data_IF_483136589199
#
_entry.id   IF_483136589199
#
_cell.length_a   1.000
_cell.length_b   1.000
_cell.length_c   1.000
_cell.angle_alpha   90.00
_cell.angle_beta   90.00
_cell.angle_gamma   90.00
#
_symmetry.space_group_name_H-M   'P 1'
#
loop_
_entity.id
_entity.type
_entity.pdbx_description
1 polymer ?
#
# COMPACT_ATOMS: atom_id res chain seq x y z
N UNK A 1 -14.48 -5.83 -24.25
CA UNK A 1 -13.11 -5.35 -23.52
C UNK A 1 -12.55 -6.09 -22.42
N UNK A 2 -11.83 -6.74 -22.41
CA UNK A 2 -11.05 -7.46 -21.03
C UNK A 2 -9.90 -7.02 -20.90
N UNK A 3 -8.99 -7.57 -20.00
CA UNK A 3 -7.62 -6.74 -19.84
C UNK A 3 -7.79 -5.54 -18.87
N UNK A 4 -8.14 -5.48 -17.43
CA UNK A 4 -7.65 -4.43 -16.45
C UNK A 4 -6.96 -5.73 -15.52
N UNK A 5 -5.66 -6.05 -15.60
CA UNK A 5 -5.22 -6.80 -14.93
C UNK A 5 -3.96 -6.11 -14.22
N UNK A 6 -4.21 -6.19 -12.52
CA UNK A 6 -2.94 -5.30 -11.88
C UNK A 6 -1.61 -5.87 -13.32
N UNK A 7 -0.79 -4.33 -13.33
CA UNK A 7 0.04 -5.28 -14.15
C UNK A 7 1.26 -5.71 -13.39
N UNK A 8 1.19 -5.52 -12.22
CA UNK A 8 1.79 -5.91 -10.99
C UNK A 8 0.96 -7.07 -10.37
N UNK A 9 2.06 -8.42 -9.81
CA UNK A 9 1.59 -9.28 -9.03
C UNK A 9 0.61 -9.03 -7.63
N UNK A 10 -0.54 -9.32 -7.49
CA UNK A 10 -1.68 -8.97 -6.57
C UNK A 10 -0.51 -9.48 -5.06
N UNK A 11 0.56 -10.84 -4.98
CA UNK A 11 1.16 -11.57 -3.89
C UNK A 11 1.82 -10.42 -3.68
N UNK A 12 3.26 -10.29 -4.57
CA UNK A 12 4.21 -9.07 -4.63
C UNK A 12 4.05 -7.86 -3.81
N UNK A 13 1.93 -7.47 -4.20
CA UNK A 13 2.22 -6.24 -3.22
C UNK A 13 1.91 -6.00 -2.21
N UNK A 14 1.37 -7.56 -1.54
CA UNK A 14 1.16 -8.22 -0.36
C UNK A 14 2.58 -8.02 0.72
N UNK A 15 3.34 -8.85 0.08
CA UNK A 15 4.62 -8.94 0.36
C UNK A 15 5.55 -7.32 0.86
N UNK A 16 5.12 -6.39 -0.41
CA UNK A 16 5.36 -4.92 -0.19
C UNK A 16 4.85 -4.40 0.83
N UNK A 17 3.94 -4.43 1.42
CA UNK A 17 2.91 -4.24 2.94
C UNK A 17 3.60 -4.28 4.10
N UNK A 18 3.53 -5.68 4.04
CA UNK A 18 4.40 -6.53 5.31
C UNK A 18 5.56 -6.16 5.19
N UNK A 19 6.80 -5.97 4.64
CA UNK A 19 8.10 -5.55 4.53
C UNK A 19 7.80 -4.15 4.98
N UNK A 20 6.92 -2.85 4.32
CA UNK A 20 6.98 -1.79 5.08
C UNK A 20 6.44 -1.84 6.22
N UNK A 21 5.70 -2.52 6.85
CA UNK A 21 5.14 -2.74 8.10
C UNK A 21 6.02 -3.26 9.17
N UNK A 22 6.88 -3.80 8.71
CA UNK A 22 8.18 -4.83 9.38
C UNK A 22 9.23 -3.78 9.74
N UNK A 23 9.39 -2.72 8.37
CA UNK A 23 10.38 -1.78 8.42
C UNK A 23 9.93 -0.68 9.68
N UNK A 24 8.56 -0.37 9.52
CA UNK A 24 8.03 0.13 10.79
C UNK A 24 8.25 -0.25 11.77
N UNK A 25 7.99 -1.70 12.09
CA UNK A 25 7.83 -1.94 13.54
C UNK A 25 9.63 -2.14 13.94
N UNK A 26 10.45 -2.12 13.26
CA UNK A 26 11.94 -2.41 13.44
C UNK A 26 12.31 -1.04 13.98
N UNK A 27 12.05 0.04 12.98
CA UNK A 27 12.58 1.29 12.90
C UNK A 27 11.88 2.13 14.31
N UNK A 28 10.74 1.56 14.65
CA UNK A 28 10.36 2.38 16.14
C UNK A 28 10.90 1.46 17.10
N UNK A 29 10.66 0.55 17.03
CA UNK A 29 11.53 -1.03 17.97
C UNK A 29 13.48 0.08 18.49
N UNK A 30 14.18 -0.06 17.29
CA UNK A 30 14.87 0.72 17.16
C UNK A 30 15.22 2.15 17.97
N UNK A 31 14.36 2.67 17.47
CA UNK A 31 14.22 4.27 18.12
C UNK A 31 14.01 3.96 19.71
N UNK A 32 13.37 3.35 20.30
CA UNK A 32 13.47 3.43 21.63
C UNK A 32 14.46 2.44 22.79
N UNK A 33 14.88 1.41 22.04
CA UNK A 33 15.99 1.12 21.91
C UNK A 33 17.56 2.26 22.14
N UNK A 34 17.12 2.94 21.30
CA UNK A 34 18.55 3.95 21.27
C UNK A 34 19.05 3.49 20.84
N UNK A 35 18.79 2.64 19.41
CA UNK A 35 19.76 1.79 18.00
C UNK A 35 19.81 3.15 17.37
N UNK A 36 21.64 3.85 16.94
CA UNK A 36 21.50 4.76 15.96
C UNK A 36 21.11 4.01 14.26
N UNK A 37 20.55 3.82 13.82
CA UNK A 37 19.87 3.43 12.72
C UNK A 37 20.07 4.46 12.10
N UNK A 38 21.68 3.95 10.82
CA UNK A 38 21.77 4.79 9.78
C UNK A 38 20.60 5.30 8.89
N UNK A 39 21.32 6.57 8.64
CA UNK A 39 20.15 7.31 7.90
C UNK A 39 19.46 7.02 6.44
N UNK A 40 19.92 5.69 6.06
CA UNK A 40 19.93 5.04 4.77
C UNK A 40 19.26 4.15 4.73
N UNK A 41 18.57 3.87 5.79
CA UNK A 41 17.15 2.47 6.42
C UNK A 41 15.95 3.31 6.68
N UNK A 42 16.32 4.87 6.83
CA UNK A 42 14.32 5.55 6.55
C UNK A 42 14.41 6.42 5.47
N UNK A 43 15.68 6.55 4.30
CA UNK A 43 15.38 6.45 2.59
C UNK A 43 14.65 4.91 2.59
N UNK A 44 15.44 3.70 2.78
CA UNK A 44 15.02 2.73 2.12
C UNK A 44 13.40 2.43 2.21
N UNK A 45 13.08 2.78 3.89
CA UNK A 45 11.67 2.58 3.87
C UNK A 45 10.42 3.61 3.63
N UNK A 46 11.33 5.26 3.23
CA UNK A 46 10.33 5.70 2.51
C UNK A 46 10.35 5.54 0.98
N UNK A 47 11.53 5.02 0.31
CA UNK A 47 11.29 4.06 -1.18
C UNK A 47 10.20 3.46 -1.04
N UNK A 48 9.75 2.43 -0.03
CA UNK A 48 9.10 1.29 -0.40
C UNK A 48 7.86 1.60 0.01
N UNK A 49 7.82 2.79 1.06
CA UNK A 49 5.87 3.03 1.06
C UNK A 49 5.81 3.58 0.20
N UNK A 50 6.64 4.85 -0.51
CA UNK A 50 6.11 5.44 -1.61
C UNK A 50 5.92 4.77 -3.21
N UNK A 51 6.94 3.23 -3.40
CA UNK A 51 6.30 2.25 -4.34
C UNK A 51 4.99 1.26 -4.08
N UNK A 52 4.72 1.53 -2.92
CA UNK A 52 3.71 -0.04 -2.99
C UNK A 52 2.39 1.53 -2.61
N UNK A 53 2.60 2.55 -2.13
CA UNK A 53 1.79 3.48 -2.57
C UNK A 53 1.31 4.00 -3.82
N UNK A 54 2.01 4.24 -4.89
CA UNK A 54 2.35 4.76 -6.34
C UNK A 54 1.40 3.44 -7.21
N UNK A 55 1.91 1.88 -6.62
CA UNK A 55 1.51 0.74 -7.03
C UNK A 55 -0.30 0.50 -6.79
N UNK A 56 -0.63 1.09 -6.00
CA UNK A 56 -1.55 1.07 -5.34
C UNK A 56 -3.03 1.66 -5.47
N UNK A 57 -2.54 2.93 -5.93
CA UNK A 57 -2.81 4.31 -6.52
C UNK A 57 -3.10 4.16 -7.39
N UNK A 58 -2.00 3.75 -8.71
CA UNK A 58 -2.57 3.12 -9.95
C UNK A 58 -3.55 2.10 -10.00
N UNK A 59 -3.68 0.91 -9.17
CA UNK A 59 -4.76 0.15 -9.28
C UNK A 59 -6.08 0.86 -9.02
N UNK A 60 -6.69 1.13 -8.04
CA UNK A 60 -7.26 2.24 -8.06
C UNK A 60 -7.76 3.04 -8.81
N UNK A 61 -6.96 3.67 -9.61
CA UNK A 61 -7.24 4.51 -11.11
C UNK A 61 -7.25 3.74 -12.15
N UNK A 62 -6.84 2.46 -11.99
CA UNK A 62 -7.33 1.89 -13.65
C UNK A 62 -8.11 1.19 -13.81
N UNK A 63 -8.64 0.28 -12.45
CA UNK A 63 -9.42 -0.81 -12.07
C UNK A 63 -11.02 0.04 -11.77
N UNK A 64 -12.03 -0.83 -12.00
CA UNK A 64 -13.43 -0.78 -11.69
C UNK A 64 -13.62 -0.70 -9.90
N UNK A 65 -13.03 0.49 -9.13
CA UNK A 65 -13.50 -0.09 -7.95
C UNK A 65 -14.49 1.10 -7.10
N UNK A 66 -15.41 0.21 -6.33
CA UNK A 66 -16.29 0.77 -5.81
C UNK A 66 -15.68 1.85 -4.98
N UNK A 67 -16.54 3.00 -4.76
CA UNK A 67 -16.04 4.46 -4.48
C UNK A 67 -14.63 4.99 -4.39
N UNK A 68 -14.24 4.54 -5.33
CA UNK A 68 -12.64 5.02 -5.87
C UNK A 68 -12.47 6.27 -5.31
N UNK A 69 -12.90 7.45 -5.09
CA UNK A 69 -12.48 8.71 -4.60
C UNK A 69 -12.32 8.74 -2.84
N UNK A 70 -13.34 7.89 -2.42
CA UNK A 70 -13.15 7.21 -0.93
C UNK A 70 -11.55 6.74 -0.78
N UNK A 71 -11.49 5.70 -1.50
CA UNK A 71 -10.06 4.90 -1.02
C UNK A 71 -8.55 5.88 -1.80
N UNK A 72 -8.79 6.80 -2.52
CA UNK A 72 -7.82 7.72 -3.06
C UNK A 72 -7.73 8.85 -2.11
N UNK A 73 -8.79 9.23 -1.71
CA UNK A 73 -9.13 10.80 -0.54
C UNK A 73 -7.93 9.68 1.27
N UNK A 74 -8.56 8.31 1.48
CA UNK A 74 -8.45 7.94 2.67
C UNK A 74 -6.80 7.48 2.29
N UNK A 75 -6.15 7.26 1.19
CA UNK A 75 -4.85 6.95 1.00
C UNK A 75 -3.55 8.22 1.32
N UNK A 76 -4.47 9.29 1.21
CA UNK A 76 -3.89 10.71 1.94
C UNK A 76 -3.98 10.63 3.03
N UNK A 77 -5.04 10.63 3.23
CA UNK A 77 -5.73 10.34 5.33
C UNK A 77 -4.54 9.90 5.87
N UNK A 78 -5.01 8.67 5.58
CA UNK A 78 -4.41 7.08 6.96
C UNK A 78 -3.67 6.42 5.85
N UNK A 79 -2.44 6.80 5.02
CA UNK A 79 -1.95 6.06 4.65
C UNK A 79 -1.44 4.77 4.34
N UNK A 80 -0.85 4.49 5.53
CA UNK A 80 -0.99 2.77 5.61
C UNK A 80 -2.12 2.14 6.08
N UNK A 81 -2.77 2.78 6.83
CA UNK A 81 -3.98 2.05 7.05
C UNK A 81 -5.16 1.99 6.29
N UNK A 82 -5.10 2.48 4.86
CA UNK A 82 -6.10 2.71 3.97
C UNK A 82 -5.42 1.76 3.05
N UNK A 83 -4.07 1.87 2.54
CA UNK A 83 -3.38 0.34 1.79
C UNK A 83 -3.35 -0.63 2.01
N UNK A 84 -2.96 -0.61 3.22
CA UNK A 84 -3.87 -2.50 4.17
C UNK A 84 -5.35 -3.26 4.02
N UNK A 85 -5.98 -2.05 4.57
CA UNK A 85 -7.94 -2.60 4.14
C UNK A 85 -8.27 -2.43 3.23
N UNK A 86 -7.28 -1.36 2.08
CA UNK A 86 -7.80 -1.47 0.48
C UNK A 86 -7.50 -3.16 0.49
N UNK A 87 -6.38 -3.58 0.23
CA UNK A 87 -5.98 -4.79 0.27
C UNK A 87 -6.50 -5.97 0.05
N UNK A 88 -7.33 -5.68 1.57
CA UNK A 88 -8.08 -6.74 2.44
C UNK A 88 -9.55 -6.87 1.47
N UNK A 89 -10.06 -5.70 1.37
CA UNK A 89 -11.33 -5.68 0.43
C UNK A 89 -11.40 -5.46 -0.69
N UNK A 90 -9.76 -5.09 -1.83
CA UNK A 90 -9.88 -5.39 -3.05
C UNK A 90 -10.88 -5.70 -3.47
N UNK A 91 -10.87 -7.34 -3.50
CA UNK A 91 -11.78 -8.27 -4.24
C UNK A 91 -12.88 -7.90 -4.31
N UNK A 92 -13.54 -7.82 -2.82
CA UNK A 92 -14.69 -7.28 -2.77
C UNK A 92 -15.32 -5.98 -3.47
N UNK A 93 -14.13 -4.83 -3.58
CA UNK A 93 -14.64 -3.32 -4.25
C UNK A 93 -14.34 -3.48 -6.06
N UNK A 94 -13.77 -4.60 -6.05
CA UNK A 94 -13.47 -4.74 -7.88
C UNK A 94 -15.02 -5.54 -8.17
N UNK A 95 -16.00 -6.41 -7.28
CA UNK A 95 -17.00 -6.97 -7.80
C UNK A 95 -17.96 -6.22 -7.71
N UNK A 96 -18.32 -5.19 -6.98
CA UNK A 96 -19.29 -4.19 -6.65
C UNK A 96 -18.71 -2.72 -7.36
N UNK A 97 -17.85 -2.61 -8.23
CA UNK A 97 -17.62 -1.74 -9.27
C UNK A 97 -17.82 -2.46 -10.61
N UNK A 98 -17.78 -3.89 -10.61
CA UNK A 98 -18.69 -4.10 -12.36
C UNK A 98 -20.29 -4.38 -12.17
N UNK A 99 -20.13 -4.15 -11.00
CA UNK A 99 -22.44 -4.07 -11.09
C UNK A 99 -22.56 -2.57 -11.00
#
# INVERSE_FOLDING_TARGET
MRDRDFRVNFRAVWFLVIANLSIFFLGSLARIQQWELPGSILTVGLILFFASWIIIAGDILTNKIANRSFWLISMFLVPPFAVLLYLIQRDKLLRLGEE
#
